data_IF_979626667263
#
_entry.id   IF_979626667263
#
_cell.length_a   1.000
_cell.length_b   1.000
_cell.length_c   1.000
_cell.angle_alpha   90.00
_cell.angle_beta   90.00
_cell.angle_gamma   90.00
#
_symmetry.space_group_name_H-M   'P 1'
#
loop_
_entity.id
_entity.type
_entity.pdbx_description
1 polymer ?
#
# COMPACT_ATOMS: atom_id res chain seq x y z
N UNK A 1 22.50 20.22 -1.47
CA UNK A 1 22.06 19.31 -0.57
C UNK A 1 21.03 18.51 -1.53
N UNK A 2 21.04 16.92 -1.10
CA UNK A 2 20.64 15.99 -1.99
C UNK A 2 19.31 15.83 -0.56
N UNK A 3 17.92 16.83 -0.81
CA UNK A 3 17.26 16.05 0.24
C UNK A 3 16.97 14.96 0.41
N UNK A 4 17.20 14.32 1.57
CA UNK A 4 16.54 12.75 2.10
C UNK A 4 15.31 12.76 1.83
N UNK A 5 14.72 11.28 1.84
CA UNK A 5 13.01 11.05 2.06
C UNK A 5 13.24 10.98 3.56
N UNK A 6 11.85 11.21 4.25
CA UNK A 6 11.45 11.17 5.41
C UNK A 6 9.93 10.81 5.74
N UNK A 7 9.57 10.13 6.21
CA UNK A 7 7.91 10.12 6.58
C UNK A 7 7.35 11.26 6.02
N UNK A 8 7.47 12.03 6.77
CA UNK A 8 6.98 13.67 6.52
C UNK A 8 6.38 13.85 5.14
N UNK A 9 7.13 13.44 4.26
CA UNK A 9 7.20 13.22 2.94
C UNK A 9 5.83 12.97 2.22
N UNK A 10 5.24 11.93 2.91
CA UNK A 10 4.02 11.26 2.60
C UNK A 10 3.38 11.48 3.54
N UNK A 11 2.61 12.55 3.95
CA UNK A 11 1.19 13.45 4.40
C UNK A 11 0.20 14.07 3.45
N UNK A 12 -1.02 13.12 3.60
CA UNK A 12 -2.12 13.42 3.06
C UNK A 12 -2.58 12.08 2.74
N UNK A 13 -4.06 12.35 1.40
CA UNK A 13 -4.38 11.42 0.75
C UNK A 13 -4.10 10.89 -0.60
N UNK A 14 -4.09 9.54 -0.53
CA UNK A 14 -3.36 8.85 -1.64
C UNK A 14 -4.50 7.97 -1.89
N UNK A 15 -4.69 7.97 -3.49
CA UNK A 15 -5.53 7.41 -4.27
C UNK A 15 -4.63 5.74 -4.63
N UNK A 16 -5.52 4.39 -4.68
CA UNK A 16 -4.34 3.22 -5.82
C UNK A 16 -5.67 2.72 -6.13
N UNK A 17 -5.16 2.33 -7.40
CA UNK A 17 -5.88 0.79 -7.75
C UNK A 17 -4.97 -0.68 -8.01
N UNK A 18 -5.01 -1.70 -7.83
CA UNK A 18 -4.34 -2.88 -7.82
C UNK A 18 -5.43 -3.97 -7.79
N UNK A 19 -4.44 -4.75 -9.21
CA UNK A 19 -5.10 -6.29 -9.42
C UNK A 19 -3.93 -6.93 -9.61
N UNK A 20 -4.57 -8.34 -9.28
CA UNK A 20 -3.29 -9.32 -9.39
C UNK A 20 -3.55 -10.83 -8.84
N UNK A 21 -3.05 -11.86 -8.50
CA UNK A 21 -3.21 -13.20 -8.13
C UNK A 21 -2.82 -13.27 -6.51
N UNK A 22 -3.55 -14.36 -5.81
CA UNK A 22 -3.34 -14.88 -4.63
C UNK A 22 -3.02 -16.71 -5.70
N UNK A 23 -1.85 -16.64 -4.98
CA UNK A 23 -0.77 -18.15 -5.90
C UNK A 23 -1.30 -19.65 -4.35
N UNK A 24 -2.17 -19.95 -4.20
CA UNK A 24 -2.27 -21.29 -3.33
C UNK A 24 -2.22 -22.62 -4.12
N UNK A 25 -0.61 -23.40 -3.59
CA UNK A 25 -0.31 -24.58 -4.99
C UNK A 25 -0.23 -24.03 -6.13
N UNK A 26 -1.12 -24.64 -6.73
CA UNK A 26 -0.94 -24.39 -8.65
C UNK A 26 -1.97 -23.48 -8.78
N UNK A 27 -3.08 -22.62 -7.84
CA UNK A 27 -4.16 -22.09 -8.00
C UNK A 27 -3.57 -21.05 -8.56
N UNK A 28 -4.39 -20.05 -8.99
CA UNK A 28 -4.20 -18.69 -9.43
C UNK A 28 -5.41 -17.66 -8.98
N UNK A 29 -5.45 -17.59 -7.79
CA UNK A 29 -6.90 -16.64 -7.22
C UNK A 29 -7.09 -15.20 -7.68
N UNK A 30 -7.44 -14.77 -8.85
CA UNK A 30 -7.37 -13.46 -9.01
C UNK A 30 -8.22 -12.58 -7.78
N UNK A 31 -7.39 -11.05 -8.13
CA UNK A 31 -7.83 -9.95 -7.13
C UNK A 31 -7.83 -8.91 -7.74
N UNK A 32 -8.83 -7.86 -7.08
CA UNK A 32 -8.59 -6.61 -7.33
C UNK A 32 -9.16 -5.48 -6.38
N UNK A 33 -7.92 -4.60 -6.12
CA UNK A 33 -8.72 -3.68 -5.06
C UNK A 33 -8.31 -2.28 -5.60
N UNK A 34 -9.39 -1.72 -4.86
CA UNK A 34 -9.29 0.01 -5.41
C UNK A 34 -9.59 0.87 -3.74
N UNK A 35 -8.91 1.71 -3.60
CA UNK A 35 -9.05 2.50 -2.34
C UNK A 35 -8.35 3.61 -2.08
N UNK A 36 -8.15 4.09 -1.04
CA UNK A 36 -6.94 5.24 -0.22
C UNK A 36 -6.62 5.56 0.86
N UNK A 37 -5.29 5.72 1.14
CA UNK A 37 -4.60 6.31 2.21
C UNK A 37 -4.68 7.30 2.56
N UNK A 38 -4.91 7.35 3.94
CA UNK A 38 -4.14 8.68 4.53
C UNK A 38 -2.83 8.34 5.31
N UNK A 39 -2.38 9.40 4.59
CA UNK A 39 -0.74 9.31 5.57
C UNK A 39 -0.67 10.36 6.12
N UNK A 40 -0.43 9.92 7.54
CA UNK A 40 -0.12 11.04 8.82
C UNK A 40 1.51 12.18 8.71
N UNK A 41 2.58 11.64 7.91
CA UNK A 41 3.84 12.10 7.86
C UNK A 41 4.94 11.79 8.91
N UNK A 42 3.99 11.49 9.90
CA UNK A 42 5.18 10.54 10.82
C UNK A 42 5.43 8.90 11.37
N UNK A 43 4.97 8.35 9.97
CA UNK A 43 5.23 6.99 9.86
C UNK A 43 4.40 6.03 10.22
N UNK A 44 3.11 6.87 10.28
CA UNK A 44 1.60 5.92 10.09
C UNK A 44 0.41 6.33 9.20
N UNK A 45 -0.49 5.31 8.73
CA UNK A 45 -1.16 5.33 7.99
C UNK A 45 -2.83 4.63 8.23
N UNK A 46 -3.60 5.57 7.62
CA UNK A 46 -5.15 4.36 7.75
C UNK A 46 -5.40 4.60 6.36
N UNK A 47 -6.38 3.53 6.38
CA UNK A 47 -6.67 3.76 4.74
C UNK A 47 -8.51 2.87 4.51
N UNK A 48 -8.70 2.68 3.34
CA UNK A 48 -10.31 2.06 3.37
C UNK A 48 -10.55 1.45 1.95
N UNK A 49 -10.93 0.05 1.39
CA UNK A 49 -11.08 0.05 0.27
C UNK A 49 -11.60 -1.01 0.28
N UNK A 50 -12.49 -1.07 -1.51
CA UNK A 50 -13.18 -2.29 -1.87
C UNK A 50 -12.37 -3.58 -2.26
N UNK A 51 -12.67 -4.71 -1.61
CA UNK A 51 -11.73 -5.69 -2.50
C UNK A 51 -12.72 -6.70 -3.24
N UNK A 52 -12.36 -7.42 -4.61
CA UNK A 52 -13.00 -8.58 -5.42
C UNK A 52 -11.84 -9.35 -5.09
N UNK A 53 -12.15 -10.66 -4.95
CA UNK A 53 -11.66 -12.18 -4.82
C UNK A 53 -12.92 -12.78 -5.33
N UNK A 54 -12.30 -13.40 -6.64
CA UNK A 54 -12.84 -14.22 -7.76
C UNK A 54 -14.60 -13.75 -7.82
N UNK A 55 -14.23 -12.23 -7.67
CA UNK A 55 -15.64 -11.44 -8.07
C UNK A 55 -16.12 -11.10 -6.42
N UNK A 56 -15.82 -11.98 -5.49
CA UNK A 56 -16.68 -11.79 -4.54
C UNK A 56 -16.10 -10.61 -3.51
N UNK A 57 -16.90 -9.67 -2.92
CA UNK A 57 -16.66 -8.18 -2.33
C UNK A 57 -16.57 -8.18 -1.31
N UNK A 58 -15.52 -7.94 -0.61
CA UNK A 58 -15.38 -7.23 0.56
C UNK A 58 -15.00 -5.95 0.98
N UNK A 59 -14.85 -5.27 1.78
CA UNK A 59 -15.29 -3.08 2.37
C UNK A 59 -14.16 -3.69 3.43
N UNK A 60 -12.81 -3.25 2.95
CA UNK A 60 -12.38 -3.49 4.76
C UNK A 60 -11.67 -1.76 4.89
N UNK A 61 -11.35 -1.58 6.14
CA UNK A 61 -10.54 -0.24 6.68
C UNK A 61 -8.92 -1.08 7.57
N UNK A 62 -8.41 -0.46 7.44
CA UNK A 62 -7.02 -0.62 7.77
C UNK A 62 -6.07 0.62 8.33
N UNK A 63 -5.36 0.52 9.43
CA UNK A 63 -4.07 0.84 10.04
C UNK A 63 -2.73 0.18 9.61
N UNK A 64 -1.75 1.22 9.59
CA UNK A 64 0.13 0.44 9.40
C UNK A 64 0.51 2.01 9.52
N UNK A 65 2.29 0.92 9.64
CA UNK A 65 2.98 1.46 9.71
C UNK A 65 4.46 1.69 8.70
N UNK A 66 4.71 2.78 8.19
CA UNK A 66 5.66 2.87 7.25
C UNK A 66 7.00 3.34 7.52
N UNK A 67 8.36 3.22 7.47
CA UNK A 67 9.19 3.85 7.32
C UNK A 67 10.06 4.36 6.05
N UNK A 68 10.51 5.19 5.54
CA UNK A 68 11.47 6.10 4.50
C UNK A 68 12.78 5.72 5.11
N UNK A 69 13.82 5.26 3.68
CA UNK A 69 15.12 5.45 4.15
C UNK A 69 15.09 6.73 3.18
N UNK A 70 16.59 7.27 3.27
CA UNK A 70 17.05 8.50 2.31
C UNK A 70 17.13 8.48 0.89
N UNK A 71 17.22 6.93 0.02
CA UNK A 71 16.94 6.68 -1.33
C UNK A 71 15.27 6.82 -1.13
N UNK A 72 14.92 6.68 -0.46
CA UNK A 72 13.03 6.81 -0.66
C UNK A 72 12.76 5.61 -1.25
N UNK A 73 13.32 4.41 -0.99
CA UNK A 73 13.15 2.93 -0.37
C UNK A 73 12.23 3.07 0.69
N UNK A 74 11.39 1.79 1.32
CA UNK A 74 10.65 1.80 2.30
C UNK A 74 10.17 0.61 2.59
N UNK A 75 9.49 0.60 3.42
CA UNK A 75 8.76 -0.89 3.76
C UNK A 75 7.31 -0.15 4.61
N UNK A 76 6.43 -0.75 4.10
CA UNK A 76 4.95 -0.82 5.05
C UNK A 76 4.33 -2.20 5.75
N UNK A 77 3.74 -1.81 6.61
CA UNK A 77 2.88 -3.18 7.25
C UNK A 77 1.35 -2.46 7.74
N UNK A 78 0.35 -3.53 7.48
CA UNK A 78 -0.68 -2.63 7.38
C UNK A 78 -1.33 -3.85 8.37
N UNK A 79 -2.34 -3.77 9.23
CA UNK A 79 -3.67 -4.76 9.47
C UNK A 79 -5.14 -4.28 9.18
N UNK A 80 -5.83 -5.02 8.73
CA UNK A 80 -7.31 -4.46 8.62
C UNK A 80 -8.32 -4.99 9.34
N UNK A 81 -9.62 -4.49 8.91
CA UNK A 81 -10.28 -4.51 10.56
C UNK A 81 -11.06 -5.98 10.88
N UNK A 82 -10.40 -6.91 9.86
CA UNK A 82 -10.63 -8.81 9.96
C UNK A 82 -9.24 -9.32 10.81
N UNK A 83 -8.29 -8.47 11.11
CA UNK A 83 -6.94 -8.73 11.59
C UNK A 83 -5.51 -9.65 10.64
N UNK A 84 -6.27 -9.35 9.35
CA UNK A 84 -5.47 -9.98 8.29
C UNK A 84 -3.80 -8.72 8.30
N UNK A 85 -3.11 -9.20 8.62
CA UNK A 85 -1.99 -8.92 8.09
C UNK A 85 -1.06 -8.21 6.64
N UNK A 86 -0.76 -7.49 5.89
CA UNK A 86 0.02 -7.67 4.88
C UNK A 86 1.47 -6.59 5.11
N UNK A 87 2.05 -7.27 4.28
CA UNK A 87 3.70 -6.66 3.85
C UNK A 87 4.23 -5.73 2.49
N UNK A 88 4.60 -4.65 3.04
CA UNK A 88 4.82 -4.18 1.72
C UNK A 88 6.51 -3.54 1.33
N UNK A 89 7.13 -3.31 0.49
CA UNK A 89 7.84 -2.53 -0.20
C UNK A 89 7.46 -1.33 -0.73
N UNK A 90 8.06 -0.23 -0.80
CA UNK A 90 7.63 1.45 -1.12
C UNK A 90 8.50 2.22 -2.12
N UNK A 91 8.35 2.68 -2.87
CA UNK A 91 9.15 3.53 -3.79
C UNK A 91 8.79 5.16 -3.55
N UNK A 92 8.79 5.97 -3.33
CA UNK A 92 8.66 7.09 -2.99
C UNK A 92 8.96 8.06 -4.22
N UNK A 93 8.51 9.37 -4.46
CA UNK A 93 8.78 10.01 -5.56
C UNK A 93 9.65 11.55 -4.49
N UNK A 94 10.65 12.07 -5.04
CA UNK A 94 11.03 13.28 -3.78
C UNK A 94 10.39 14.32 -3.45
N UNK A 95 8.92 14.71 -4.03
CA UNK A 95 8.09 15.15 -3.80
C UNK A 95 7.05 14.85 -3.07
N UNK A 96 6.95 13.29 -2.85
CA UNK A 96 5.48 12.64 -2.09
C UNK A 96 4.46 12.52 -2.85
N UNK A 97 4.38 12.75 -4.08
CA UNK A 97 3.18 13.48 -5.19
C UNK A 97 2.46 12.07 -5.48
N UNK A 98 3.84 10.78 -5.75
CA UNK A 98 3.60 10.07 -5.80
C UNK A 98 4.11 8.90 -5.57
N UNK A 99 3.90 7.35 -5.25
CA UNK A 99 5.03 6.22 -4.99
C UNK A 99 4.30 5.09 -5.75
N UNK A 100 5.02 3.97 -5.25
CA UNK A 100 4.79 2.62 -5.88
C UNK A 100 4.77 1.79 -4.42
N UNK A 101 4.08 0.63 -4.69
CA UNK A 101 4.01 -0.48 -3.66
C UNK A 101 4.41 -1.91 -4.24
N UNK A 102 4.58 -2.47 -3.67
CA UNK A 102 4.91 -4.18 -4.34
C UNK A 102 4.45 -4.86 -2.79
N UNK A 103 3.42 -5.90 -2.95
CA UNK A 103 3.59 -6.78 -1.67
C UNK A 103 4.33 -7.78 -1.78
N UNK A 104 4.97 -8.01 -0.40
CA UNK A 104 6.17 -8.98 -0.11
C UNK A 104 5.60 -10.21 0.38
N UNK A 105 4.28 -10.36 1.01
CA UNK A 105 3.92 -11.36 1.34
C UNK A 105 3.97 -12.68 0.62
N UNK A 106 4.45 -13.64 1.04
CA UNK A 106 4.34 -15.24 0.28
C UNK A 106 3.09 -15.26 -0.06
N UNK A 107 2.91 -15.46 -1.85
CA UNK A 107 2.14 -16.31 -2.50
C UNK A 107 1.08 -14.68 -3.02
N UNK A 108 1.30 -13.63 -2.72
CA UNK A 108 0.50 -12.82 -3.67
C UNK A 108 1.68 -11.75 -4.60
N UNK A 109 1.11 -12.13 -5.91
CA UNK A 109 1.34 -11.27 -6.56
C UNK A 109 0.93 -9.82 -7.25
N UNK A 110 1.20 -8.92 -6.89
CA UNK A 110 0.22 -7.47 -7.39
C UNK A 110 1.29 -6.06 -7.03
N UNK A 111 1.59 -5.07 -7.86
CA UNK A 111 1.95 -3.96 -7.28
C UNK A 111 1.08 -2.81 -8.22
N UNK A 112 1.43 -1.24 -7.39
CA UNK A 112 0.48 -1.09 -8.12
C UNK A 112 1.05 0.74 -7.52
N UNK A 113 0.72 2.17 -8.61
CA UNK A 113 0.72 3.27 -7.93
C UNK A 113 -0.23 3.89 -6.87
N UNK A 114 -0.05 5.03 -6.11
CA UNK A 114 -0.92 5.48 -5.57
C UNK A 114 -0.28 7.28 -5.78
N UNK A 115 -1.21 7.72 -5.90
CA UNK A 115 -1.22 9.26 -6.32
C UNK A 115 -1.92 10.10 -5.27
N UNK A 116 -1.23 11.19 -4.44
CA UNK A 116 -1.84 12.12 -3.65
C UNK A 116 -2.52 12.85 -4.53
N UNK A 117 -3.52 13.00 -3.93
CA UNK A 117 -4.84 13.90 -4.08
C UNK A 117 -5.19 14.76 -3.11
N UNK A 118 -4.63 15.99 -3.26
CA UNK A 118 -5.12 17.42 -2.43
C UNK A 118 -6.73 17.49 -2.37
#
# INVERSE_FOLDING_TARGET
MISQCKPSMLKGHYVYATDGYIVSGSEQIPFAQAGHDLFQGDGTFTGWATVSTKGEITRIAYSGTYTLNADCGGTATLTDNNGDTAHFDLFVTKNGATMTYIQTDAGYVSSAFEIRRD
#
